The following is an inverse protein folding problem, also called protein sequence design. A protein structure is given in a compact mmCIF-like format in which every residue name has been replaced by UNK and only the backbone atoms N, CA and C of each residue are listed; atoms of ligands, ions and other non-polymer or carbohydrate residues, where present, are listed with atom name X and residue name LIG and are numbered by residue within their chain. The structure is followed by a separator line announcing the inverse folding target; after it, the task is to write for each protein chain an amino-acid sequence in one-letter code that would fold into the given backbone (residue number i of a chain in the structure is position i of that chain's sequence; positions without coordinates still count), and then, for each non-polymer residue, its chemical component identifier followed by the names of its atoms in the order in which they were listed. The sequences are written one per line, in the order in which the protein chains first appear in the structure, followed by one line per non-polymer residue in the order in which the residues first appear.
data_IF_115093586371
#
_entry.id   IF_115093586371
#
_cell.length_a   1.000
_cell.length_b   1.000
_cell.length_c   1.000
_cell.angle_alpha   90.00
_cell.angle_beta   90.00
_cell.angle_gamma   90.00
#
_symmetry.space_group_name_H-M   'P 1'
#
loop_
_entity.id
_entity.type
_entity.pdbx_description
1 polymer ?
#
# COMPACT_ATOMS: atom_id res chain seq x y z
N UNK A 1 20.98 -24.24 -2.83
CA UNK A 1 21.10 -23.07 -2.56
C UNK A 1 20.65 -22.02 -2.39
N UNK A 2 21.01 -21.67 -2.35
CA UNK A 2 20.83 -20.84 -1.85
C UNK A 2 20.45 -20.10 -2.33
N UNK A 3 19.87 -19.75 -2.59
CA UNK A 3 19.87 -19.12 -3.04
C UNK A 3 18.40 -18.26 -2.71
N UNK A 4 18.24 -19.06 -1.73
CA UNK A 4 16.94 -18.87 -1.15
C UNK A 4 16.71 -17.81 -0.53
N UNK A 5 17.72 -17.02 0.11
CA UNK A 5 18.04 -15.56 0.67
C UNK A 5 17.94 -14.79 -0.55
N UNK A 6 18.28 -15.25 -2.07
CA UNK A 6 18.61 -13.72 -3.16
C UNK A 6 17.13 -13.97 -3.70
N UNK A 7 16.60 -15.24 -3.49
CA UNK A 7 15.38 -15.30 -4.06
C UNK A 7 14.10 -13.93 -3.14
N UNK A 8 14.64 -14.49 -1.63
CA UNK A 8 13.77 -13.63 -1.04
C UNK A 8 13.84 -11.85 -0.96
N UNK A 9 14.46 -11.75 -1.56
CA UNK A 9 15.33 -10.17 -1.45
C UNK A 9 14.51 -9.79 -2.67
N UNK A 10 14.68 -10.45 -3.88
CA UNK A 10 14.08 -10.00 -5.27
C UNK A 10 12.29 -10.21 -4.74
N UNK A 11 11.43 -10.77 -4.28
CA UNK A 11 10.39 -11.08 -4.13
C UNK A 11 9.56 -9.76 -3.36
N UNK A 12 10.59 -9.37 -2.16
CA UNK A 12 10.50 -8.52 -0.98
C UNK A 12 9.89 -6.80 -1.75
N UNK A 13 10.30 -6.90 -3.19
CA UNK A 13 10.06 -5.53 -3.98
C UNK A 13 8.71 -5.59 -4.50
N UNK A 14 7.66 -7.06 -4.16
CA UNK A 14 6.15 -6.53 -4.16
C UNK A 14 5.23 -5.97 -3.32
N UNK A 15 4.71 -5.55 -4.30
CA UNK A 15 3.41 -4.69 -3.87
C UNK A 15 2.53 -5.94 -2.70
N UNK A 16 2.43 -5.39 -1.61
CA UNK A 16 1.84 -5.87 -0.83
C UNK A 16 0.80 -5.30 0.29
N UNK A 17 -0.37 -5.83 0.84
CA UNK A 17 -1.09 -4.97 1.10
C UNK A 17 -1.51 -5.91 2.13
N UNK A 18 -1.83 -5.25 3.72
CA UNK A 18 -2.37 -5.92 4.87
C UNK A 18 -3.61 -5.25 5.71
N UNK A 19 -4.74 -5.60 5.73
CA UNK A 19 -5.43 -4.85 6.17
C UNK A 19 -5.65 -5.87 7.73
N UNK A 20 -6.05 -5.07 8.88
CA UNK A 20 -6.22 -5.47 10.09
C UNK A 20 -6.91 -4.06 10.83
N UNK A 21 -7.99 -5.01 11.42
CA UNK A 21 -9.21 -3.94 12.64
C UNK A 21 -8.59 -2.37 12.00
N UNK A 22 -8.81 -2.25 11.24
CA UNK A 22 -8.92 -0.51 10.60
C UNK A 22 -7.61 0.05 10.30
N UNK A 23 -6.49 -0.68 9.82
CA UNK A 23 -5.62 -0.25 9.67
C UNK A 23 -5.15 -0.89 8.49
N UNK A 24 -4.39 -0.03 7.27
CA UNK A 24 -3.92 -0.77 6.23
C UNK A 24 -2.65 -0.47 6.18
N UNK A 25 -1.66 -1.68 6.45
CA UNK A 25 -0.46 -1.70 5.86
C UNK A 25 -0.25 -1.67 4.22
N UNK A 26 0.98 -0.86 3.41
CA UNK A 26 1.13 -1.41 2.49
C UNK A 26 2.53 -1.28 2.20
N UNK A 27 3.30 -2.06 1.77
CA UNK A 27 5.14 -2.05 1.21
C UNK A 27 4.80 -2.18 -0.07
N UNK A 28 5.95 -1.44 -0.31
CA UNK A 28 6.60 -1.26 -1.81
C UNK A 28 5.65 -0.60 -3.30
N UNK A 29 4.91 0.25 -2.46
CA UNK A 29 3.95 1.39 -3.55
C UNK A 29 5.18 2.43 -4.07
N UNK A 30 4.74 2.93 -5.55
CA UNK A 30 5.80 3.33 -6.21
C UNK A 30 5.69 4.97 -5.37
N UNK A 31 4.27 5.85 -5.25
CA UNK A 31 3.90 6.82 -4.63
C UNK A 31 2.98 6.71 -4.46
N UNK A 32 2.71 8.18 -3.16
CA UNK A 32 1.34 8.34 -2.41
C UNK A 32 0.50 9.50 -3.62
N UNK A 33 -0.41 8.81 -4.35
CA UNK A 33 -1.19 10.01 -5.22
C UNK A 33 -1.94 11.16 -4.44
N UNK A 34 -2.86 10.71 -3.80
CA UNK A 34 -3.64 11.79 -2.51
C UNK A 34 -3.88 11.06 -1.57
N UNK A 35 -3.63 12.33 -0.74
CA UNK A 35 -5.08 11.74 0.40
C UNK A 35 -5.72 12.50 1.23
N UNK A 36 -6.61 12.68 2.06
CA UNK A 36 -7.51 13.49 2.89
C UNK A 36 -8.19 12.45 3.58
N UNK A 37 -8.84 13.13 4.75
CA UNK A 37 -9.75 11.79 5.67
C UNK A 37 -10.47 11.24 4.94
N UNK A 38 -10.87 11.33 3.80
CA UNK A 38 -12.28 9.97 3.24
C UNK A 38 -11.57 9.38 2.09
N UNK A 39 -10.33 9.88 1.30
CA UNK A 39 -9.89 9.00 0.14
C UNK A 39 -8.41 9.16 0.07
N UNK A 40 -7.67 7.53 0.36
CA UNK A 40 -5.85 7.90 -0.26
C UNK A 40 -5.72 7.60 -1.17
N UNK A 41 -4.88 7.39 -2.13
CA UNK A 41 -4.93 6.65 -3.83
C UNK A 41 -3.31 6.29 -3.35
N UNK A 42 -3.13 5.33 -3.53
CA UNK A 42 -1.61 4.73 -3.74
C UNK A 42 -0.85 3.98 -4.91
N UNK A 43 -0.32 4.69 -5.68
CA UNK A 43 0.27 3.77 -7.10
C UNK A 43 1.30 2.85 -6.79
N UNK A 44 1.19 1.85 -7.78
CA UNK A 44 2.22 1.29 -7.19
C UNK A 44 2.26 -0.14 -9.02
N UNK A 45 3.11 -0.52 -9.16
CA UNK A 45 3.34 -1.19 -10.20
C UNK A 45 3.51 -2.73 -10.34
N UNK A 46 2.47 -3.31 -11.31
CA UNK A 46 2.34 -4.39 -11.37
C UNK A 46 2.94 -4.45 -12.88
N UNK A 47 3.70 -5.70 -13.23
CA UNK A 47 3.97 -6.27 -14.52
C UNK A 47 4.24 -4.78 -15.47
N UNK A 48 5.15 -4.02 -15.06
CA UNK A 48 5.75 -2.32 -15.52
C UNK A 48 4.18 -1.54 -15.85
N UNK A 49 3.32 -1.95 -15.09
CA UNK A 49 2.56 -1.30 -15.42
C UNK A 49 2.02 -0.27 -14.21
N UNK A 50 1.35 0.69 -14.15
CA UNK A 50 1.16 1.59 -13.02
C UNK A 50 -0.16 1.39 -12.74
N UNK A 51 -0.44 0.92 -11.16
CA UNK A 51 -1.74 0.77 -10.75
C UNK A 51 -2.04 1.70 -9.56
N UNK A 52 -3.87 2.11 -9.54
CA UNK A 52 -3.64 2.96 -8.42
C UNK A 52 -4.89 1.74 -7.17
N UNK A 53 -4.44 1.89 -6.02
CA UNK A 53 -5.11 1.49 -5.33
C UNK A 53 -5.73 2.94 -4.27
N UNK A 54 -7.27 2.83 -4.45
CA UNK A 54 -8.25 3.53 -3.85
C UNK A 54 -8.59 3.05 -2.59
N UNK A 55 -8.24 4.12 -1.29
CA UNK A 55 -9.31 3.41 -0.31
C UNK A 55 -10.06 4.48 0.34
N UNK A 56 -11.20 4.26 0.69
CA UNK A 56 -12.66 5.03 0.39
C UNK A 56 -12.77 4.82 2.35
N UNK A 57 -12.80 5.89 2.95
CA UNK A 57 -13.56 5.81 4.53
C UNK A 57 -13.54 6.98 5.08
N UNK A 58 -13.51 6.92 6.43
CA UNK A 58 -13.97 8.09 7.29
C UNK A 58 -12.55 8.41 8.43
N UNK A 59 -12.54 9.81 8.39
CA UNK A 59 -10.96 9.58 9.62
C UNK A 59 -9.88 8.72 9.33
N UNK A 60 -9.73 8.97 8.01
CA UNK A 60 -8.42 8.08 7.05
C UNK A 60 -6.93 9.05 7.35
N UNK A 61 -6.28 8.56 8.43
CA UNK A 61 -4.83 9.53 8.81
C UNK A 61 -3.58 8.22 8.23
N UNK A 62 -3.06 8.97 7.60
CA UNK A 62 -1.23 8.24 7.18
C UNK A 62 -0.98 8.45 8.56
N UNK A 63 -0.60 7.44 9.23
CA UNK A 63 0.03 7.42 10.39
C UNK A 63 1.60 7.15 10.53
N UNK A 64 1.87 6.03 9.46
CA UNK A 64 2.91 5.91 9.18
C UNK A 64 3.88 6.53 8.17
N UNK A 65 4.96 6.76 7.78
CA UNK A 65 5.32 6.85 5.88
C UNK A 65 6.52 6.95 5.84
N UNK A 66 7.18 5.39 5.24
CA UNK A 66 8.68 5.23 5.00
C UNK A 66 8.91 5.93 3.30
N UNK A 67 9.91 5.34 3.38
CA UNK A 67 10.17 5.47 1.53
C UNK A 67 9.34 4.18 0.79
N UNK A 68 9.22 2.90 1.38
CA UNK A 68 8.14 1.91 0.51
C UNK A 68 7.67 1.90 1.37
N UNK A 69 6.87 2.23 2.73
CA UNK A 69 6.01 1.59 3.67
C UNK A 69 5.01 2.93 4.20
N UNK A 70 3.37 2.70 4.11
CA UNK A 70 2.90 3.13 4.68
C UNK A 70 1.35 2.68 5.20
N UNK A 71 1.30 3.29 6.11
CA UNK A 71 0.32 2.86 7.57
C UNK A 71 -0.65 3.28 7.65
N UNK A 72 -2.15 3.35 7.09
CA UNK A 72 -2.95 4.08 6.98
C UNK A 72 -3.94 3.56 7.97
N UNK A 73 -4.84 4.60 8.89
CA UNK A 73 -5.91 4.23 9.57
C UNK A 73 -6.56 5.12 9.92
N UNK A 74 -8.00 4.27 10.31
CA UNK A 74 -9.37 4.73 10.02
C UNK A 74 -10.48 3.68 9.82
N UNK A 75 -11.61 4.13 9.84
CA UNK A 75 -12.68 3.53 8.94
C UNK A 75 -12.52 3.41 7.53
N UNK A 76 -12.05 2.06 7.34
CA UNK A 76 -11.91 1.78 6.10
C UNK A 76 -13.80 1.30 5.52
N UNK A 77 -14.02 1.87 3.90
CA UNK A 77 -15.44 1.69 3.64
C UNK A 77 -15.74 1.17 2.55
N UNK A 78 -14.52 1.15 1.77
CA UNK A 78 -14.09 0.58 -0.07
C UNK A 78 -12.59 0.64 -0.06
N UNK A 79 -12.40 -0.46 -0.69
CA UNK A 79 -10.95 -0.57 -1.39
C UNK A 79 -11.15 -0.91 -3.12
N UNK A 80 -10.53 -0.17 -3.89
CA UNK A 80 -10.76 -0.26 -5.57
C UNK A 80 -9.52 -0.49 -6.18
N UNK A 81 -9.27 -1.14 -7.12
CA UNK A 81 -8.32 -1.23 -7.56
C UNK A 81 -8.04 -0.71 -8.81
N UNK A 82 -7.62 -0.02 -9.56
CA UNK A 82 -7.77 0.25 -11.15
C UNK A 82 -6.72 0.69 -11.67
#
# INVERSE_FOLDING_TARGET
MQFNGLRSYILDTEFKLTILNGKINIVNFSELGHFDNNKVIVRFLKNDNTHNLIIKGRNLVVSKLKSNEVLIEGVIDNLEFR
#
